data_IF_614529145298
#
_entry.id   IF_614529145298
#
_cell.length_a   1.000
_cell.length_b   1.000
_cell.length_c   1.000
_cell.angle_alpha   90.00
_cell.angle_beta   90.00
_cell.angle_gamma   90.00
#
_symmetry.space_group_name_H-M   'P 1'
#
loop_
_entity.id
_entity.type
_entity.pdbx_description
1 polymer ?
#
# COMPACT_ATOMS: atom_id res chain seq x y z
N UNK A 1 -52.29 25.48 46.27
CA UNK A 1 -52.31 26.89 45.74
C UNK A 1 -50.69 26.44 45.94
N UNK A 2 -50.15 26.24 44.42
CA UNK A 2 -49.63 26.85 43.66
C UNK A 2 -48.23 28.26 43.92
N UNK A 3 -46.98 28.54 43.31
CA UNK A 3 -46.15 28.25 42.48
C UNK A 3 -45.00 27.81 42.65
N UNK A 4 -43.72 27.04 42.13
CA UNK A 4 -42.99 26.96 40.92
C UNK A 4 -41.72 28.17 40.45
N UNK A 5 -40.72 27.47 40.43
CA UNK A 5 -39.71 27.91 40.25
C UNK A 5 -38.74 27.19 39.61
N UNK A 6 -38.58 27.32 38.14
CA UNK A 6 -37.45 26.70 37.29
C UNK A 6 -36.66 26.89 37.53
N UNK A 7 -35.33 25.53 37.73
CA UNK A 7 -34.06 26.04 37.24
C UNK A 7 -33.09 24.75 36.25
N UNK A 8 -34.11 24.53 34.62
CA UNK A 8 -33.78 23.44 34.00
C UNK A 8 -31.91 23.70 33.90
N UNK A 9 -30.81 23.24 34.17
CA UNK A 9 -29.52 23.30 33.52
C UNK A 9 -29.24 22.29 31.87
N UNK A 10 -29.71 22.93 30.99
CA UNK A 10 -29.37 21.70 30.30
C UNK A 10 -27.81 21.67 29.70
N UNK A 11 -27.51 20.31 29.93
CA UNK A 11 -25.77 19.88 29.54
C UNK A 11 -26.07 19.53 28.21
N UNK A 12 -25.43 20.48 27.19
CA UNK A 12 -24.93 19.85 25.96
C UNK A 12 -24.55 18.69 25.54
N UNK A 13 -24.61 17.70 25.47
CA UNK A 13 -23.82 16.14 25.29
C UNK A 13 -23.71 17.00 23.58
N UNK A 14 -22.03 16.94 23.65
CA UNK A 14 -21.62 16.97 22.30
C UNK A 14 -21.24 15.25 21.88
N UNK A 15 -21.81 14.83 20.85
CA UNK A 15 -21.78 13.75 19.77
C UNK A 15 -20.54 13.16 19.58
N UNK A 16 -19.65 12.50 20.64
CA UNK A 16 -18.64 11.61 20.35
C UNK A 16 -19.01 11.28 19.11
N UNK A 17 -18.76 11.44 17.51
CA UNK A 17 -18.49 10.49 16.75
C UNK A 17 -17.75 9.65 16.82
N UNK A 18 -18.13 8.36 17.00
CA UNK A 18 -17.28 6.98 17.19
C UNK A 18 -16.18 7.04 15.89
N UNK A 19 -15.00 7.16 16.22
CA UNK A 19 -13.98 6.88 15.42
C UNK A 19 -13.58 5.42 15.68
N UNK A 20 -14.12 5.07 14.20
CA UNK A 20 -14.21 3.24 13.87
C UNK A 20 -12.52 2.84 14.58
N UNK A 21 -12.73 1.55 15.15
CA UNK A 21 -11.68 0.97 15.79
C UNK A 21 -10.51 0.45 15.18
N UNK A 22 -10.94 0.27 13.30
CA UNK A 22 -10.44 -0.21 12.71
C UNK A 22 -9.22 0.47 11.89
N UNK A 23 -9.27 2.18 12.18
CA UNK A 23 -8.52 2.79 11.59
C UNK A 23 -7.34 3.37 12.75
N UNK A 24 -7.67 3.34 13.77
CA UNK A 24 -6.36 3.10 15.14
C UNK A 24 -5.44 2.03 15.04
N UNK A 25 -5.97 0.67 14.25
CA UNK A 25 -5.24 -0.85 14.40
C UNK A 25 -4.61 0.09 13.19
N UNK A 26 -4.93 0.34 11.81
CA UNK A 26 -3.91 0.75 10.70
C UNK A 26 -2.79 1.65 10.83
N UNK A 27 -3.61 2.22 11.16
CA UNK A 27 -2.04 3.71 11.84
C UNK A 27 -1.13 3.15 12.86
N UNK A 28 -1.74 2.09 13.77
CA UNK A 28 -0.25 1.18 14.80
C UNK A 28 0.20 0.68 13.92
N UNK A 29 -0.59 -0.38 13.23
CA UNK A 29 0.51 -1.60 12.39
C UNK A 29 1.69 -0.36 11.45
N UNK A 30 1.06 0.44 10.82
CA UNK A 30 2.07 1.28 9.33
C UNK A 30 2.76 2.06 10.12
N UNK A 31 2.71 2.31 11.72
CA UNK A 31 3.89 3.27 11.80
C UNK A 31 4.81 2.02 13.07
N UNK A 32 5.22 0.97 13.06
CA UNK A 32 5.50 -0.03 13.64
C UNK A 32 6.43 -1.03 12.76
N UNK A 33 5.78 -1.09 11.25
CA UNK A 33 6.17 -2.30 10.95
C UNK A 33 8.08 -1.37 10.26
N UNK A 34 8.17 -0.20 10.45
CA UNK A 34 9.70 0.01 10.09
C UNK A 34 10.84 0.34 10.93
N UNK A 35 10.56 0.00 12.29
CA UNK A 35 11.40 0.02 13.08
C UNK A 35 12.46 -1.48 12.98
N UNK A 36 12.15 -2.67 13.01
CA UNK A 36 12.89 -4.22 13.58
C UNK A 36 13.69 -4.40 11.76
N UNK A 37 13.39 -4.48 10.87
CA UNK A 37 13.85 -4.89 9.38
C UNK A 37 14.73 -3.69 8.86
N UNK A 38 14.69 -2.31 9.41
CA UNK A 38 16.44 -1.19 9.02
C UNK A 38 17.24 -1.83 9.49
N UNK A 39 17.11 -2.88 10.71
CA UNK A 39 18.44 -3.33 10.74
C UNK A 39 18.94 -4.66 10.27
N UNK A 40 18.48 -4.85 8.71
CA UNK A 40 18.63 -6.02 7.57
C UNK A 40 19.41 -4.96 6.72
N UNK A 41 20.14 -5.63 6.23
CA UNK A 41 20.41 -5.39 4.83
C UNK A 41 19.69 -4.33 3.85
N UNK A 42 19.91 -3.42 3.24
CA UNK A 42 19.22 -2.52 2.30
C UNK A 42 17.60 -2.51 3.09
N UNK A 43 17.66 -2.39 4.30
CA UNK A 43 16.36 -2.82 5.25
C UNK A 43 15.58 -3.04 4.27
N UNK A 44 15.56 -4.53 4.24
CA UNK A 44 14.93 -5.73 3.80
C UNK A 44 14.18 -5.31 2.49
N UNK A 45 14.02 -4.30 1.22
CA UNK A 45 13.12 -3.89 0.44
C UNK A 45 13.47 -5.31 -0.76
N UNK A 46 14.55 -5.47 -0.27
CA UNK A 46 14.71 -6.53 -1.87
C UNK A 46 14.55 -8.12 -1.27
N UNK A 47 13.98 -8.42 0.16
CA UNK A 47 14.09 -9.48 0.31
C UNK A 47 12.88 -10.28 -0.12
N UNK A 48 12.75 -11.45 -0.48
CA UNK A 48 11.78 -12.09 -1.22
C UNK A 48 10.34 -12.20 0.13
N UNK A 49 9.23 -12.46 0.01
CA UNK A 49 8.02 -11.87 0.94
C UNK A 49 8.37 -13.26 2.08
N UNK A 50 8.23 -14.35 2.23
CA UNK A 50 8.28 -15.30 2.90
C UNK A 50 9.53 -15.18 4.17
N UNK A 51 10.78 -14.49 3.23
CA UNK A 51 12.16 -14.58 3.80
C UNK A 51 12.22 -13.12 4.44
N UNK A 52 11.45 -12.04 4.34
CA UNK A 52 10.80 -10.99 5.14
C UNK A 52 10.30 -11.49 6.04
N UNK A 53 8.86 -11.81 6.14
CA UNK A 53 8.48 -12.62 6.89
C UNK A 53 9.22 -13.49 7.93
N UNK A 54 9.70 -14.03 7.87
CA UNK A 54 10.63 -14.92 8.68
C UNK A 54 11.44 -14.17 9.29
N UNK A 55 11.98 -13.22 8.83
CA UNK A 55 13.61 -12.83 9.31
C UNK A 55 12.46 -11.42 10.37
N UNK A 56 11.46 -11.13 10.42
CA UNK A 56 11.01 -10.20 11.16
C UNK A 56 10.15 -11.03 12.33
N UNK A 57 9.94 -12.34 12.40
CA UNK A 57 9.44 -13.07 13.23
C UNK A 57 11.07 -13.14 14.26
N UNK A 58 11.77 -13.76 13.22
CA UNK A 58 12.99 -13.77 14.15
C UNK A 58 13.97 -12.59 14.95
N UNK A 59 13.94 -11.51 14.24
CA UNK A 59 14.74 -10.26 14.74
C UNK A 59 13.31 -9.50 15.68
N UNK A 60 11.99 -10.16 15.96
CA UNK A 60 11.14 -9.63 17.16
C UNK A 60 11.38 -10.85 17.94
N UNK A 61 11.33 -11.92 17.61
CA UNK A 61 11.98 -13.09 19.02
C UNK A 61 13.17 -12.93 19.27
N UNK A 62 14.49 -12.19 18.67
CA UNK A 62 15.54 -11.42 19.30
C UNK A 62 15.38 -10.29 20.18
N UNK A 63 14.82 -9.55 19.72
CA UNK A 63 14.68 -8.01 20.29
C UNK A 63 13.68 -8.01 21.70
N UNK A 64 12.95 -8.64 21.42
CA UNK A 64 11.93 -9.07 22.75
C UNK A 64 12.04 -9.87 23.80
N UNK A 65 12.59 -11.21 23.29
CA UNK A 65 12.49 -12.28 24.24
C UNK A 65 14.06 -12.75 24.56
N UNK A 66 13.81 -11.58 26.06
CA UNK A 66 15.11 -11.61 27.10
C UNK A 66 15.19 -12.82 27.68
N UNK A 67 14.65 -13.87 27.58
CA UNK A 67 14.54 -14.94 28.68
C UNK A 67 14.42 -16.26 27.93
N UNK A 68 15.39 -17.41 28.23
CA UNK A 68 14.81 -18.80 27.84
C UNK A 68 13.90 -19.57 27.70
N UNK A 69 12.81 -18.90 28.05
CA UNK A 69 11.41 -19.71 28.24
C UNK A 69 10.73 -19.57 26.90
N UNK A 70 10.82 -19.15 26.34
CA UNK A 70 9.84 -18.32 25.13
C UNK A 70 10.02 -19.44 23.88
N UNK A 71 8.99 -19.88 23.49
CA UNK A 71 9.30 -20.30 21.93
C UNK A 71 9.63 -19.29 20.95
N UNK A 72 10.08 -19.80 20.44
CA UNK A 72 10.34 -18.95 18.82
C UNK A 72 8.79 -19.29 18.28
N UNK A 73 8.84 -17.68 17.91
CA UNK A 73 7.63 -16.63 17.28
C UNK A 73 7.71 -17.44 15.24
N UNK A 74 8.13 -18.69 15.30
CA UNK A 74 8.39 -19.19 13.59
C UNK A 74 9.05 -20.77 14.42
N UNK A 75 8.51 -21.46 13.13
CA UNK A 75 8.59 -23.17 13.57
C UNK A 75 10.10 -23.80 12.40
N UNK A 76 10.58 -24.51 12.99
CA UNK A 76 11.44 -25.15 11.72
C UNK A 76 10.70 -25.76 10.45
N UNK A 77 9.51 -25.96 10.50
CA UNK A 77 8.45 -25.90 9.11
C UNK A 77 8.12 -24.50 8.48
N UNK A 78 8.00 -23.56 9.10
CA UNK A 78 8.28 -22.09 8.54
C UNK A 78 9.49 -21.76 7.73
N UNK A 79 10.53 -22.06 8.24
CA UNK A 79 12.28 -22.05 8.10
C UNK A 79 11.87 -22.88 6.86
N UNK A 80 11.94 -24.64 6.87
CA UNK A 80 11.76 -25.13 5.37
C UNK A 80 10.95 -24.67 4.30
N UNK A 81 9.62 -24.31 4.17
CA UNK A 81 9.08 -23.46 3.37
C UNK A 81 9.48 -22.65 3.22
N UNK A 82 10.21 -21.47 3.82
CA UNK A 82 10.58 -20.56 2.82
C UNK A 82 11.74 -20.34 2.20
N UNK A 83 12.52 -21.83 3.13
CA UNK A 83 13.82 -21.90 1.94
C UNK A 83 13.22 -22.99 0.71
N UNK A 84 12.52 -23.71 1.16
CA UNK A 84 12.07 -24.72 -0.31
C UNK A 84 11.10 -23.60 -1.34
N UNK A 85 10.33 -22.54 -1.04
CA UNK A 85 9.52 -22.09 -2.00
C UNK A 85 10.42 -20.62 -2.66
N UNK A 86 11.66 -20.03 -1.70
CA UNK A 86 12.43 -19.09 -2.44
C UNK A 86 13.75 -19.03 -3.00
N UNK A 87 14.64 -20.18 -2.45
CA UNK A 87 15.29 -20.68 -2.40
C UNK A 87 16.22 -21.95 -3.75
N UNK A 88 16.61 -21.87 -4.54
CA UNK A 88 17.39 -23.11 -5.03
C UNK A 88 18.41 -23.49 -3.62
N UNK A 89 18.44 -25.19 -3.41
CA UNK A 89 19.47 -25.97 -2.58
C UNK A 89 20.54 -26.38 -3.40
N UNK A 90 21.50 -26.45 -2.61
CA UNK A 90 23.26 -26.81 -3.70
C UNK A 90 23.59 -27.38 -2.43
N UNK A 91 24.18 -28.51 -2.75
CA UNK A 91 25.05 -29.68 -1.72
C UNK A 91 26.62 -29.03 -1.87
N UNK A 92 26.80 -27.88 -0.99
CA UNK A 92 27.84 -27.38 -0.70
C UNK A 92 28.59 -27.82 0.70
N UNK A 93 29.88 -28.01 0.89
CA UNK A 93 30.58 -28.07 2.20
C UNK A 93 30.27 -27.03 2.86
N UNK A 94 30.41 -27.40 4.23
CA UNK A 94 30.22 -26.24 4.99
C UNK A 94 31.62 -26.58 6.16
N UNK A 95 32.21 -25.30 6.46
CA UNK A 95 33.40 -25.77 7.63
C UNK A 95 32.57 -24.46 8.82
N UNK A 96 33.17 -25.14 9.94
CA UNK A 96 32.55 -24.61 11.20
C UNK A 96 33.75 -24.59 12.04
N UNK A 97 35.03 -23.73 12.51
CA UNK A 97 36.26 -24.10 12.62
C UNK A 97 36.89 -25.22 12.26
N UNK A 98 37.12 -26.15 13.24
CA UNK A 98 38.23 -27.00 12.21
C UNK A 98 36.97 -27.92 12.20
N UNK A 99 36.09 -28.07 11.70
CA UNK A 99 35.14 -28.96 11.60
C UNK A 99 34.47 -28.87 9.92
N UNK A 100 34.45 -29.81 9.91
CA UNK A 100 34.27 -29.72 7.88
C UNK A 100 32.98 -30.76 7.83
N UNK A 101 31.63 -29.95 7.29
CA UNK A 101 30.34 -30.79 7.03
C UNK A 101 30.33 -30.90 5.41
N UNK A 102 30.55 -32.59 5.13
CA UNK A 102 29.82 -32.70 3.61
C UNK A 102 29.09 -33.01 3.74
N UNK A 103 28.35 -32.60 2.69
CA UNK A 103 26.43 -33.45 2.77
C UNK A 103 26.43 -34.20 2.10
N UNK A 104 27.66 -34.26 1.22
CA UNK A 104 27.22 -35.82 0.79
C UNK A 104 27.63 -37.11 1.41
N UNK A 105 28.74 -36.88 2.75
CA UNK A 105 28.91 -37.99 3.48
C UNK A 105 28.01 -37.74 4.94
N UNK A 106 27.18 -36.98 4.92
CA UNK A 106 26.43 -36.60 6.07
C UNK A 106 24.90 -37.70 6.31
N UNK A 107 24.76 -37.84 5.02
CA UNK A 107 23.93 -39.39 4.99
C UNK A 107 22.15 -39.32 6.02
N UNK A 108 21.30 -38.29 5.31
CA UNK A 108 20.25 -38.76 5.89
C UNK A 108 19.91 -37.92 7.06
N UNK A 109 21.25 -36.91 7.24
CA UNK A 109 20.69 -36.44 8.73
C UNK A 109 20.70 -34.61 8.41
N UNK A 110 18.65 -34.95 8.51
CA UNK A 110 17.93 -33.87 8.39
C UNK A 110 18.62 -32.16 8.53
N UNK A 111 19.06 -32.63 10.10
CA UNK A 111 19.48 -31.32 10.67
C UNK A 111 20.80 -30.65 10.57
N UNK A 112 21.70 -31.58 10.35
CA UNK A 112 22.91 -30.89 9.51
C UNK A 112 22.60 -30.15 8.27
N UNK A 113 21.58 -30.49 7.85
CA UNK A 113 21.46 -30.11 6.33
C UNK A 113 20.84 -28.84 6.08
N UNK A 114 19.80 -28.98 7.70
CA UNK A 114 18.91 -27.78 7.94
C UNK A 114 19.81 -26.40 8.46
N UNK A 115 20.53 -26.70 8.84
CA UNK A 115 21.75 -26.24 10.00
C UNK A 115 22.77 -25.75 8.51
N UNK A 116 23.12 -26.05 7.94
CA UNK A 116 23.93 -25.29 6.32
C UNK A 116 23.65 -24.62 5.79
N UNK A 117 21.75 -25.09 5.09
CA UNK A 117 20.53 -24.02 4.98
C UNK A 117 20.91 -22.73 5.66
N UNK A 118 20.35 -23.00 6.83
CA UNK A 118 20.36 -21.84 7.93
C UNK A 118 21.52 -20.58 7.89
N UNK A 119 22.62 -21.21 8.01
CA UNK A 119 24.01 -20.87 8.05
C UNK A 119 23.61 -20.06 6.44
N UNK A 120 23.79 -20.35 4.95
CA UNK A 120 23.99 -20.30 4.62
C UNK A 120 22.89 -19.05 4.01
N UNK A 121 21.69 -18.72 4.32
CA UNK A 121 20.49 -17.97 4.33
C UNK A 121 21.19 -16.58 4.93
N UNK A 122 21.67 -17.22 6.52
CA UNK A 122 21.94 -16.05 7.40
C UNK A 122 23.18 -15.11 6.38
N UNK A 123 23.82 -15.83 5.99
CA UNK A 123 25.40 -15.29 5.06
C UNK A 123 24.80 -14.52 3.89
N UNK A 124 24.11 -14.66 2.99
CA UNK A 124 23.54 -14.44 1.98
C UNK A 124 22.74 -13.31 2.45
N UNK A 125 22.37 -13.09 3.66
CA UNK A 125 21.21 -11.53 4.27
C UNK A 125 22.34 -10.99 4.92
N UNK A 126 23.15 -11.19 5.12
CA UNK A 126 24.66 -10.63 5.93
C UNK A 126 23.89 -10.47 7.20
N UNK A 127 23.40 -11.78 7.58
CA UNK A 127 22.70 -11.29 9.47
C UNK A 127 23.59 -11.57 10.62
N UNK A 128 23.29 -10.72 11.56
CA UNK A 128 24.55 -10.51 12.75
C UNK A 128 24.95 -11.77 13.27
N UNK A 129 25.51 -12.05 13.87
CA UNK A 129 26.08 -13.44 14.77
C UNK A 129 24.71 -13.53 15.67
N UNK A 130 24.65 -13.03 16.44
CA UNK A 130 23.08 -13.23 17.41
C UNK A 130 21.94 -13.54 16.87
N UNK A 131 21.65 -13.02 15.97
CA UNK A 131 19.93 -13.22 15.69
C UNK A 131 20.29 -14.54 14.75
N UNK A 132 21.47 -14.45 14.13
CA UNK A 132 21.82 -16.41 13.22
C UNK A 132 21.86 -17.81 14.47
N UNK A 133 22.10 -17.04 15.49
CA UNK A 133 22.05 -18.01 16.66
C UNK A 133 20.53 -18.38 17.04
N UNK A 134 19.40 -17.19 17.34
CA UNK A 134 18.66 -17.00 17.60
C UNK A 134 17.87 -18.15 16.16
N UNK A 135 18.08 -17.86 14.69
CA UNK A 135 17.53 -19.07 13.65
C UNK A 135 18.05 -20.06 14.00
N UNK A 136 19.23 -20.58 14.51
CA UNK A 136 19.63 -21.71 14.38
C UNK A 136 19.10 -22.54 15.69
N UNK A 137 18.14 -21.82 16.81
CA UNK A 137 18.10 -22.09 18.40
C UNK A 137 16.74 -23.23 17.61
N UNK A 138 15.75 -23.42 16.90
CA UNK A 138 14.69 -24.70 16.39
C UNK A 138 15.24 -25.79 15.91
N UNK A 139 16.63 -25.88 15.47
CA UNK A 139 17.34 -26.95 14.55
C UNK A 139 18.85 -27.62 15.39
N UNK A 140 18.51 -26.66 16.44
CA UNK A 140 19.59 -27.60 17.74
C UNK A 140 19.25 -28.67 17.96
N UNK A 141 19.80 -29.99 17.99
CA UNK A 141 19.74 -31.51 18.36
C UNK A 141 20.98 -31.47 18.33
N UNK A 142 21.09 -32.65 18.82
CA UNK A 142 22.06 -33.10 19.82
C UNK A 142 23.72 -33.77 19.10
N UNK A 143 23.46 -33.43 17.14
CA UNK A 143 24.24 -33.80 15.89
C UNK A 143 24.91 -32.18 16.01
N UNK A 144 23.82 -31.12 16.17
CA UNK A 144 24.03 -30.07 15.59
C UNK A 144 24.87 -28.84 16.78
N UNK A 145 25.12 -29.72 18.33
CA UNK A 145 25.25 -28.54 19.17
C UNK A 145 26.64 -28.15 19.08
N UNK A 146 27.72 -29.76 19.16
CA UNK A 146 28.88 -28.84 18.88
C UNK A 146 29.70 -27.90 17.39
N UNK A 147 28.70 -27.58 16.61
CA UNK A 147 29.10 -26.83 15.23
C UNK A 147 28.70 -25.66 16.18
N UNK A 148 27.25 -25.61 16.75
CA UNK A 148 26.55 -24.36 17.41
C UNK A 148 27.18 -23.64 18.56
N UNK A 149 27.77 -24.72 19.38
CA UNK A 149 28.79 -23.88 20.25
C UNK A 149 30.11 -23.14 19.83
N UNK A 150 30.57 -24.13 18.40
CA UNK A 150 31.98 -23.26 18.08
C UNK A 150 31.53 -21.77 17.55
N UNK A 151 30.23 -21.94 17.11
CA UNK A 151 30.14 -20.33 16.24
C UNK A 151 29.35 -19.66 17.14
N UNK A 152 28.95 -19.84 18.40
CA UNK A 152 28.33 -18.78 19.49
C UNK A 152 29.71 -18.39 20.03
N UNK A 153 30.44 -19.05 20.18
CA UNK A 153 32.20 -18.79 20.97
C UNK A 153 33.04 -18.10 19.72
N UNK A 154 32.56 -18.45 18.32
CA UNK A 154 33.79 -17.53 17.32
C UNK A 154 32.96 -16.65 16.15
N UNK A 155 31.43 -17.30 16.30
CA UNK A 155 30.78 -16.19 15.16
C UNK A 155 30.84 -16.32 13.63
N UNK A 156 31.22 -15.69 13.24
CA UNK A 156 30.63 -15.61 11.55
C UNK A 156 32.45 -15.69 10.96
N UNK A 157 33.66 -15.44 11.82
CA UNK A 157 34.73 -15.95 11.60
C UNK A 157 35.33 -17.10 11.27
N UNK A 158 34.45 -18.27 12.44
CA UNK A 158 34.38 -19.62 12.00
C UNK A 158 34.06 -20.56 10.75
N UNK A 159 33.05 -19.66 10.48
CA UNK A 159 31.94 -19.66 9.21
C UNK A 159 33.36 -19.89 7.90
N UNK A 160 33.08 -21.09 6.63
CA UNK A 160 33.30 -20.90 5.48
C UNK A 160 33.02 -21.85 4.62
N UNK A 161 32.72 -21.70 3.67
CA UNK A 161 31.80 -21.64 2.34
C UNK A 161 32.80 -22.19 1.24
N UNK A 162 33.12 -23.51 1.24
CA UNK A 162 34.25 -23.31 0.16
C UNK A 162 34.07 -23.53 -0.88
N UNK A 163 32.96 -24.11 -1.22
CA UNK A 163 32.25 -24.68 -2.63
C UNK A 163 30.80 -23.34 -3.29
N UNK A 164 31.18 -21.98 -1.87
CA UNK A 164 30.06 -20.79 -2.10
C UNK A 164 29.21 -21.35 -1.06
N UNK A 165 27.93 -20.57 -1.18
CA UNK A 165 26.31 -20.68 -0.39
C UNK A 165 25.59 -21.88 -1.00
N UNK A 166 25.17 -22.52 -0.01
CA UNK A 166 24.09 -23.97 -0.39
C UNK A 166 23.21 -22.95 -0.78
N UNK A 167 22.41 -22.03 -0.33
CA UNK A 167 21.80 -21.50 -1.01
C UNK A 167 21.42 -20.31 -1.99
N UNK A 168 20.75 -20.17 -2.94
CA UNK A 168 20.93 -19.25 -4.12
C UNK A 168 19.33 -18.87 -4.23
N UNK A 169 19.11 -17.31 -4.33
CA UNK A 169 17.56 -17.28 -4.65
C UNK A 169 17.16 -17.94 -5.93
N UNK A 170 15.91 -18.16 -5.82
CA UNK A 170 15.31 -18.72 -7.23
C UNK A 170 15.39 -17.72 -8.22
N UNK A 171 15.50 -18.05 -9.64
CA UNK A 171 15.32 -17.52 -10.78
C UNK A 171 14.77 -16.21 -10.62
N UNK A 172 13.07 -17.03 -10.44
CA UNK A 172 12.03 -15.69 -10.77
C UNK A 172 12.04 -14.48 -9.72
N UNK A 173 12.31 -14.75 -8.56
CA UNK A 173 12.78 -13.83 -7.61
C UNK A 173 14.05 -12.68 -7.40
N UNK A 174 14.48 -12.94 -8.73
CA UNK A 174 15.86 -12.29 -8.32
C UNK A 174 15.84 -11.25 -9.72
N UNK A 175 15.99 -9.75 -8.88
CA UNK A 175 16.02 -8.27 -9.59
C UNK A 175 16.74 -8.97 -11.07
N UNK A 176 16.08 -8.17 -11.65
CA UNK A 176 15.90 -8.19 -13.60
C UNK A 176 17.59 -7.57 -13.91
N UNK A 177 18.21 -6.69 -13.37
CA UNK A 177 19.63 -6.76 -13.36
C UNK A 177 20.64 -7.68 -13.08
N UNK A 178 20.90 -8.54 -12.02
CA UNK A 178 21.25 -9.46 -11.67
C UNK A 178 21.00 -11.22 -13.10
N UNK A 179 19.53 -10.94 -13.11
CA UNK A 179 19.49 -11.84 -14.25
C UNK A 179 20.40 -11.64 -15.66
N UNK A 180 20.37 -10.19 -16.10
CA UNK A 180 21.18 -9.97 -17.33
C UNK A 180 22.83 -9.95 -17.01
N UNK A 181 23.30 -9.93 -15.82
CA UNK A 181 24.32 -10.16 -15.76
C UNK A 181 25.09 -11.35 -15.67
N UNK A 182 24.00 -12.82 -15.20
CA UNK A 182 24.61 -13.56 -15.16
C UNK A 182 24.33 -14.38 -16.40
N UNK A 183 23.45 -14.19 -17.72
CA UNK A 183 23.38 -14.42 -18.63
C UNK A 183 24.75 -14.20 -19.45
N UNK A 184 25.45 -12.91 -19.74
CA UNK A 184 26.56 -12.89 -20.36
C UNK A 184 27.86 -13.67 -19.82
N UNK A 185 27.55 -14.25 -18.31
CA UNK A 185 28.92 -14.77 -18.30
C UNK A 185 28.58 -16.43 -17.62
N UNK A 186 27.58 -17.04 -18.55
CA UNK A 186 27.21 -17.92 -18.36
C UNK A 186 28.12 -19.09 -18.78
N UNK A 187 28.99 -19.00 -19.69
CA UNK A 187 29.38 -19.69 -20.56
C UNK A 187 31.41 -20.36 -20.05
N UNK A 188 31.39 -19.69 -18.64
CA UNK A 188 32.71 -20.13 -17.90
C UNK A 188 32.43 -20.71 -16.75
N UNK A 189 32.51 -21.77 -16.66
CA UNK A 189 32.24 -22.62 -15.28
C UNK A 189 33.28 -23.07 -14.11
N UNK A 190 34.44 -23.05 -14.46
CA UNK A 190 35.63 -22.49 -13.41
C UNK A 190 35.36 -21.16 -12.85
N UNK A 191 35.24 -19.99 -14.14
CA UNK A 191 34.89 -18.78 -13.26
C UNK A 191 33.70 -18.50 -12.28
N UNK A 192 32.55 -19.35 -12.45
CA UNK A 192 31.42 -19.57 -11.80
C UNK A 192 31.66 -19.97 -10.40
N UNK A 193 32.51 -21.23 -9.78
CA UNK A 193 33.10 -21.69 -8.94
C UNK A 193 34.01 -20.58 -8.29
N UNK A 194 34.42 -19.77 -8.64
CA UNK A 194 35.61 -18.86 -8.44
C UNK A 194 35.22 -17.60 -7.64
N UNK A 195 34.08 -17.11 -8.76
CA UNK A 195 33.27 -16.25 -8.22
C UNK A 195 32.29 -16.54 -7.10
N UNK A 196 31.29 -17.64 -7.37
CA UNK A 196 30.37 -18.32 -5.76
C UNK A 196 31.25 -18.29 -4.23
N UNK A 197 32.40 -19.05 -4.64
CA UNK A 197 33.56 -18.45 -3.25
C UNK A 197 33.54 -17.23 -2.76
N UNK A 198 33.98 -16.55 -3.34
CA UNK A 198 34.23 -14.84 -3.89
C UNK A 198 32.89 -14.33 -3.18
N UNK A 199 31.67 -14.30 -3.50
CA UNK A 199 30.77 -13.88 -3.11
C UNK A 199 30.08 -14.65 -1.48
N UNK A 200 30.63 -15.94 -1.90
CA UNK A 200 30.47 -16.24 -0.20
C UNK A 200 31.48 -15.92 0.90
N UNK A 201 32.66 -15.82 0.05
CA UNK A 201 33.90 -15.17 1.49
C UNK A 201 33.39 -13.66 1.77
N UNK A 202 32.48 -12.79 1.21
CA UNK A 202 32.23 -11.27 1.22
C UNK A 202 31.32 -11.85 1.80
N UNK A 203 30.15 -12.26 1.36
CA UNK A 203 28.90 -12.45 2.10
C UNK A 203 29.06 -12.51 3.78
N UNK A 204 30.12 -13.41 3.66
CA UNK A 204 30.53 -14.01 5.71
C UNK A 204 31.12 -12.44 6.00
N UNK A 205 32.59 -12.38 5.24
CA UNK A 205 32.85 -10.93 5.68
C UNK A 205 31.75 -10.09 5.96
N UNK A 206 31.20 -9.29 5.35
CA UNK A 206 30.22 -8.47 5.35
C UNK A 206 29.34 -8.64 6.79
N UNK A 207 28.46 -10.17 6.79
CA UNK A 207 27.65 -10.75 8.04
C UNK A 207 29.09 -10.69 9.34
N UNK A 208 29.96 -10.50 9.20
CA UNK A 208 30.68 -10.60 10.96
C UNK A 208 30.84 -9.00 11.02
N UNK A 209 30.84 -8.11 10.07
CA UNK A 209 30.65 -6.44 10.04
C UNK A 209 29.14 -5.75 10.82
N UNK A 210 28.30 -6.71 10.33
CA UNK A 210 26.85 -6.28 10.98
C UNK A 210 26.80 -6.35 12.30
N UNK A 211 26.49 -5.45 12.93
CA UNK A 211 26.56 -5.19 14.90
C UNK A 211 24.74 -5.40 15.03
N UNK A 212 24.98 -6.86 16.05
CA UNK A 212 23.36 -6.73 16.10
C UNK A 212 22.87 -5.40 16.95
N UNK A 213 21.60 -5.64 16.63
CA UNK A 213 20.34 -4.40 17.47
C UNK A 213 20.52 -5.11 19.41
N UNK A 214 20.92 -3.92 19.61
CA UNK A 214 20.89 -3.25 21.33
C UNK A 214 19.21 -4.26 21.54
N UNK A 215 19.86 -4.89 22.38
CA UNK A 215 18.44 -5.74 22.83
C UNK A 215 17.82 -5.00 23.71
N UNK A 216 16.57 -4.17 23.49
CA UNK A 216 15.84 -3.17 24.13
C UNK A 216 14.85 -4.08 24.97
N UNK A 217 15.06 -3.79 26.53
CA UNK A 217 14.70 -4.58 27.66
C UNK A 217 13.10 -3.42 27.16
N UNK A 218 11.99 -5.00 27.42
CA UNK A 218 10.90 -4.15 27.33
C UNK A 218 10.36 -3.50 28.92
N UNK A 219 10.48 -2.29 28.06
CA UNK A 219 9.97 -1.36 29.49
C UNK A 219 8.54 -2.05 29.79
N UNK A 220 8.40 -2.18 31.43
CA UNK A 220 7.10 -2.48 31.81
C UNK A 220 6.14 -1.82 31.27
N UNK A 221 5.08 -2.49 30.80
CA UNK A 221 3.91 -1.70 30.31
C UNK A 221 3.49 0.19 30.95
N UNK A 222 3.68 -0.26 31.97
CA UNK A 222 2.98 0.73 33.09
C UNK A 222 4.41 1.95 33.11
N UNK A 223 5.73 1.78 32.15
CA UNK A 223 6.22 2.99 32.06
C UNK A 223 6.09 3.45 30.72
N UNK A 224 5.40 2.56 29.60
CA UNK A 224 4.85 3.14 28.37
C UNK A 224 3.83 3.41 28.64
N UNK A 225 3.05 3.07 29.04
CA UNK A 225 1.30 4.01 29.70
C UNK A 225 1.72 5.29 30.17
N UNK A 226 2.48 5.16 31.09
CA UNK A 226 2.92 6.69 31.70
C UNK A 226 3.68 7.51 30.63
N UNK A 227 4.22 6.85 29.82
CA UNK A 227 4.44 8.26 28.54
C UNK A 227 4.03 8.38 27.75
N UNK A 228 2.79 7.50 27.13
CA UNK A 228 1.93 7.79 26.79
C UNK A 228 0.90 8.97 26.62
N UNK A 229 0.17 8.56 28.59
CA UNK A 229 -0.52 10.06 29.36
C UNK A 229 0.34 11.05 29.33
N UNK A 230 1.89 11.29 29.80
CA UNK A 230 2.51 12.24 29.30
C UNK A 230 2.40 13.07 28.16
N UNK A 231 2.74 12.27 26.97
CA UNK A 231 2.54 12.86 25.82
C UNK A 231 0.95 13.36 25.25
N UNK A 232 0.69 12.97 25.97
CA UNK A 232 -1.36 13.06 25.67
C UNK A 232 -1.31 14.66 26.86
N UNK A 233 -1.16 14.81 28.06
CA UNK A 233 -1.03 16.05 28.44
C UNK A 233 0.06 16.65 28.13
N UNK A 234 1.45 16.25 27.39
CA UNK A 234 1.67 17.49 26.50
C UNK A 234 1.44 18.04 25.27
N UNK A 235 0.57 17.10 24.47
CA UNK A 235 -0.38 17.41 23.41
C UNK A 235 -1.26 18.42 23.54
N UNK A 236 -1.97 18.63 24.70
CA UNK A 236 -3.27 18.91 25.15
C UNK A 236 -3.31 20.42 25.04
N UNK A 237 -2.38 21.54 24.91
CA UNK A 237 -1.62 22.28 25.42
C UNK A 237 -1.54 22.82 23.57
N UNK A 238 -1.21 22.86 22.97
CA UNK A 238 -0.60 23.15 21.80
C UNK A 238 -1.65 23.55 21.05
N UNK A 239 -2.55 25.47 20.78
CA UNK A 239 -2.99 25.41 19.82
C UNK A 239 -2.25 24.78 18.70
N UNK A 240 -3.24 24.29 17.43
CA UNK A 240 -2.84 24.07 16.63
C UNK A 240 -2.48 25.29 15.77
N UNK A 241 -1.63 25.92 15.35
CA UNK A 241 -1.69 27.03 14.64
C UNK A 241 -1.50 26.45 13.47
N UNK A 242 -2.80 26.54 12.42
CA UNK A 242 -3.31 25.81 11.46
C UNK A 242 -3.05 26.74 10.54
N UNK A 243 -1.44 26.55 9.92
CA UNK A 243 -1.07 27.01 8.69
C UNK A 243 -2.09 26.00 7.77
N UNK A 244 -2.68 27.66 6.92
CA UNK A 244 -3.40 27.23 6.01
C UNK A 244 -2.96 26.41 4.76
N UNK A 245 -2.15 25.13 5.56
CA UNK A 245 -2.39 23.93 4.54
C UNK A 245 -4.05 23.37 4.11
N UNK A 246 -4.38 24.16 3.03
CA UNK A 246 -5.77 23.53 2.02
C UNK A 246 -6.04 21.57 2.61
N UNK A 247 -6.54 21.71 3.56
CA UNK A 247 -6.64 19.94 3.58
C UNK A 247 -7.44 18.81 2.29
N UNK A 248 -7.62 20.09 1.83
CA UNK A 248 -8.27 19.81 0.05
C UNK A 248 -7.19 18.83 -0.90
N UNK A 249 -5.89 19.19 -0.90
CA UNK A 249 -5.15 18.65 -1.60
C UNK A 249 -4.39 17.66 -1.50
N UNK A 250 -4.75 16.40 -1.79
CA UNK A 250 -4.38 14.85 -1.36
C UNK A 250 -2.42 15.06 -1.47
N UNK A 251 -2.25 14.77 -0.75
CA UNK A 251 -0.68 14.51 -0.20
C UNK A 251 0.29 13.70 -1.11
N UNK A 252 -0.23 12.97 -1.35
CA UNK A 252 0.05 11.58 -2.80
C UNK A 252 -0.14 11.90 -4.27
N UNK A 253 0.20 12.29 -5.00
CA UNK A 253 -0.04 12.38 -6.56
C UNK A 253 -0.34 10.87 -6.93
N UNK A 254 -1.41 10.28 -7.49
CA UNK A 254 -1.69 9.98 -8.35
C UNK A 254 -0.91 9.19 -9.49
N UNK A 255 -0.02 9.86 -9.79
CA UNK A 255 0.60 9.66 -10.59
C UNK A 255 2.15 9.08 -10.38
N UNK A 256 2.17 7.99 -9.58
CA UNK A 256 3.64 6.76 -9.16
C UNK A 256 3.74 5.82 -10.18
N UNK A 257 2.90 5.74 -10.70
CA UNK A 257 2.84 3.92 -12.23
C UNK A 257 3.14 4.85 -13.33
N UNK A 258 3.58 6.11 -13.44
CA UNK A 258 4.11 6.19 -15.01
C UNK A 258 5.14 6.50 -15.55
N UNK A 259 6.03 5.88 -16.03
CA UNK A 259 7.07 5.65 -16.58
C UNK A 259 7.92 7.19 -17.03
N UNK A 260 7.30 8.29 -17.08
CA UNK A 260 7.75 9.16 -17.90
C UNK A 260 8.12 10.05 -17.10
N UNK A 261 9.51 9.99 -16.97
CA UNK A 261 10.30 11.03 -15.75
C UNK A 261 10.62 12.82 -16.74
N UNK A 262 10.13 12.97 -17.50
CA UNK A 262 10.09 13.92 -17.83
C UNK A 262 8.36 14.67 -17.94
N UNK A 263 7.55 13.88 -17.92
CA UNK A 263 5.91 14.45 -17.65
C UNK A 263 6.07 14.50 -16.31
N UNK A 264 5.86 13.48 -15.64
CA UNK A 264 6.23 13.82 -14.52
C UNK A 264 6.35 14.96 -13.62
N UNK A 265 7.64 15.38 -14.21
CA UNK A 265 8.37 16.85 -14.13
C UNK A 265 7.13 18.14 -14.18
N UNK A 266 6.60 17.74 -15.37
CA UNK A 266 5.48 19.09 -15.19
C UNK A 266 5.18 18.78 -15.01
N UNK A 267 3.98 17.46 -14.57
CA UNK A 267 2.61 17.54 -13.45
C UNK A 267 3.16 18.20 -12.10
N UNK A 268 4.51 17.81 -11.69
CA UNK A 268 4.86 18.44 -10.55
C UNK A 268 4.65 19.75 -10.32
N UNK A 269 4.84 20.37 -11.53
CA UNK A 269 5.24 21.55 -11.37
C UNK A 269 4.11 22.54 -11.20
N UNK A 270 2.78 22.11 -12.08
CA UNK A 270 1.65 22.60 -12.60
C UNK A 270 1.21 22.17 -11.08
N UNK A 271 0.67 21.13 -10.98
CA UNK A 271 0.04 20.62 -9.51
C UNK A 271 0.35 21.78 -8.54
N UNK A 272 2.17 22.14 -8.39
CA UNK A 272 2.38 23.29 -7.43
C UNK A 272 2.23 24.29 -7.53
N UNK A 273 2.32 24.89 -9.11
CA UNK A 273 1.12 26.03 -9.56
C UNK A 273 -0.31 26.08 -9.04
N UNK A 274 -0.73 25.18 -9.18
CA UNK A 274 -2.42 25.01 -8.62
C UNK A 274 -2.49 24.76 -7.09
N UNK A 275 -1.54 24.34 -6.60
CA UNK A 275 -1.30 24.65 -5.19
C UNK A 275 -1.36 26.28 -4.47
N UNK A 276 -0.28 26.50 -5.39
CA UNK A 276 0.13 28.05 -4.64
C UNK A 276 -0.55 29.24 -5.30
N UNK A 277 -1.57 28.71 -6.24
CA UNK A 277 -3.09 29.61 -6.58
C UNK A 277 -4.27 29.17 -5.28
N UNK A 278 -3.85 28.57 -4.35
CA UNK A 278 -5.47 27.96 -3.39
C UNK A 278 -6.48 28.11 -3.52
N UNK A 279 -6.77 29.01 -2.97
CA UNK A 279 -8.57 28.46 -3.14
C UNK A 279 -9.15 28.68 -4.14
N UNK A 280 -8.36 29.57 -5.72
CA UNK A 280 -9.08 29.56 -6.93
C UNK A 280 -8.39 28.52 -7.36
N UNK A 281 -7.47 28.14 -7.42
CA UNK A 281 -7.43 26.57 -7.49
C UNK A 281 -7.69 25.04 -7.54
N UNK A 282 -8.91 25.31 -6.30
CA UNK A 282 -9.73 24.43 -6.09
C UNK A 282 -10.78 24.44 -6.85
N UNK A 283 -11.32 25.82 -7.19
CA UNK A 283 -12.62 26.00 -7.69
C UNK A 283 -12.61 25.88 -9.42
N UNK A 284 -11.33 25.80 -9.82
CA UNK A 284 -11.30 26.23 -10.57
C UNK A 284 -10.56 24.31 -11.42
N UNK A 285 -10.50 23.85 -10.75
CA UNK A 285 -10.19 22.36 -10.61
C UNK A 285 -12.00 22.10 -10.58
N UNK A 286 -12.61 22.19 -9.59
CA UNK A 286 -14.21 21.64 -9.10
C UNK A 286 -14.96 22.22 -11.00
N UNK A 287 -14.48 23.36 -11.01
CA UNK A 287 -14.75 23.59 -12.58
C UNK A 287 -14.83 22.74 -13.93
N UNK A 288 -13.61 22.61 -14.31
CA UNK A 288 -12.81 21.39 -15.23
C UNK A 288 -13.61 20.27 -14.89
N UNK A 289 -13.80 19.62 -13.58
CA UNK A 289 -14.52 18.59 -13.48
C UNK A 289 -15.44 18.38 -13.79
N UNK A 290 -16.56 19.50 -13.00
CA UNK A 290 -17.81 19.87 -13.85
C UNK A 290 -18.21 19.86 -14.99
N UNK A 291 -17.11 20.91 -16.30
CA UNK A 291 -17.57 20.64 -17.64
C UNK A 291 -17.11 19.56 -18.16
N UNK A 292 -15.86 18.67 -17.48
CA UNK A 292 -15.45 17.64 -18.44
C UNK A 292 -16.95 16.12 -18.57
N UNK A 293 -17.00 16.18 -16.96
CA UNK A 293 -18.17 15.14 -15.91
C UNK A 293 -19.86 15.33 -17.04
N UNK A 294 -19.45 16.72 -17.23
CA UNK A 294 -21.21 17.27 -17.40
C UNK A 294 -21.11 16.87 -19.08
N UNK A 295 -20.08 17.36 -19.70
CA UNK A 295 -20.00 17.41 -21.34
C UNK A 295 -19.91 15.94 -21.90
N UNK A 296 -18.87 14.82 -20.98
CA UNK A 296 -18.95 13.65 -21.69
C UNK A 296 -20.05 12.54 -20.90
N UNK A 297 -20.68 13.09 -20.01
CA UNK A 297 -21.56 12.33 -19.27
C UNK A 297 -22.98 12.40 -20.59
N UNK A 298 -23.17 13.73 -21.07
CA UNK A 298 -23.91 14.43 -22.24
C UNK A 298 -23.63 13.59 -23.64
N UNK A 299 -22.27 13.38 -23.73
CA UNK A 299 -22.45 13.51 -24.97
C UNK A 299 -21.86 11.68 -25.17
N UNK A 300 -21.72 10.95 -23.86
CA UNK A 300 -21.73 9.27 -23.78
C UNK A 300 -23.49 8.86 -23.99
N UNK A 301 -24.41 9.54 -23.19
CA UNK A 301 -25.33 9.21 -23.20
C UNK A 301 -26.37 9.49 -24.21
N UNK A 302 -26.01 10.34 -24.97
CA UNK A 302 -26.45 10.40 -26.66
C UNK A 302 -25.80 9.12 -27.30
N UNK A 303 -24.38 8.70 -27.17
CA UNK A 303 -23.87 7.73 -28.21
C UNK A 303 -24.18 6.47 -27.67
N UNK A 304 -24.66 6.24 -26.66
CA UNK A 304 -24.91 4.60 -26.07
C UNK A 304 -26.26 4.62 -26.16
N UNK A 305 -27.03 3.77 -27.01
CA UNK A 305 -28.03 3.72 -27.19
C UNK A 305 -28.39 2.54 -25.90
N UNK A 306 -30.13 2.83 -25.70
CA UNK A 306 -30.74 2.28 -24.42
C UNK A 306 -30.67 0.71 -24.70
N UNK A 307 -30.30 -0.44 -23.88
CA UNK A 307 -30.70 -1.77 -23.81
C UNK A 307 -31.82 -1.92 -24.71
N UNK A 308 -31.77 -2.95 -25.59
CA UNK A 308 -33.27 -3.49 -26.06
C UNK A 308 -34.72 -3.80 -24.86
N UNK A 309 -35.57 -2.82 -24.95
CA UNK A 309 -36.27 -3.41 -23.60
C UNK A 309 -36.72 -4.34 -24.31
N UNK A 310 -37.18 -5.20 -24.96
CA UNK A 310 -37.27 -6.43 -25.47
C UNK A 310 -36.57 -7.68 -24.85
N UNK A 311 -35.27 -7.40 -24.55
CA UNK A 311 -34.56 -8.62 -24.15
C UNK A 311 -34.65 -9.36 -22.56
N UNK A 312 -35.34 -8.62 -21.87
CA UNK A 312 -35.46 -8.26 -20.22
C UNK A 312 -36.65 -8.13 -19.93
N UNK A 313 -37.69 -8.47 -18.84
CA UNK A 313 -38.72 -8.25 -18.37
C UNK A 313 -38.04 -7.68 -17.04
N UNK A 314 -37.45 -6.32 -17.09
CA UNK A 314 -37.04 -5.66 -16.32
C UNK A 314 -37.65 -4.27 -15.80
N UNK A 315 -37.92 -3.53 -15.23
CA UNK A 315 -38.59 -2.68 -14.88
C UNK A 315 -37.70 -1.70 -15.88
N UNK A 316 -38.56 -0.07 -16.48
CA UNK A 316 -37.75 0.78 -17.08
C UNK A 316 -36.79 1.22 -16.24
N UNK A 317 -36.85 1.54 -15.21
CA UNK A 317 -36.11 2.20 -13.87
C UNK A 317 -34.18 1.31 -13.88
N UNK A 318 -34.39 -0.07 -14.09
CA UNK A 318 -33.25 -1.05 -14.17
C UNK A 318 -32.76 -0.74 -15.62
N UNK A 319 -33.39 -0.67 -16.46
CA UNK A 319 -33.00 -0.38 -18.11
C UNK A 319 -31.88 1.02 -17.83
N UNK A 320 -32.55 1.68 -17.65
CA UNK A 320 -31.85 3.14 -17.37
C UNK A 320 -30.66 3.11 -16.48
N UNK A 321 -30.96 2.47 -15.40
CA UNK A 321 -29.75 2.12 -14.28
C UNK A 321 -28.70 1.58 -14.94
N UNK A 322 -28.66 0.39 -15.99
CA UNK A 322 -28.15 -0.03 -16.68
C UNK A 322 -27.18 0.60 -17.37
N UNK A 323 -27.99 1.38 -18.49
CA UNK A 323 -27.35 2.62 -19.22
C UNK A 323 -26.52 3.42 -18.39
N UNK A 324 -26.77 3.80 -17.40
CA UNK A 324 -26.30 5.06 -16.74
C UNK A 324 -24.79 4.39 -16.43
N UNK A 325 -24.97 2.74 -15.60
CA UNK A 325 -23.29 2.10 -15.10
C UNK A 325 -22.60 2.31 -16.55
N UNK A 326 -22.89 2.09 -17.85
CA UNK A 326 -22.68 1.60 -19.19
C UNK A 326 -21.81 3.23 -19.45
N UNK A 327 -22.51 3.98 -18.82
CA UNK A 327 -22.04 5.80 -19.41
C UNK A 327 -20.95 5.71 -18.60
N UNK A 328 -21.40 5.64 -17.45
CA UNK A 328 -20.30 6.36 -16.13
C UNK A 328 -18.84 5.40 -16.08
N UNK A 329 -18.70 4.01 -16.59
CA UNK A 329 -17.44 3.43 -16.98
C UNK A 329 -16.97 3.84 -17.88
N UNK A 330 -17.89 3.65 -18.94
CA UNK A 330 -17.09 3.90 -20.16
C UNK A 330 -16.34 5.82 -19.96
N UNK A 331 -16.87 6.83 -19.22
CA UNK A 331 -16.55 7.94 -18.75
C UNK A 331 -15.14 7.77 -17.55
N UNK A 332 -15.18 7.15 -16.98
CA UNK A 332 -14.25 6.73 -16.21
C UNK A 332 -13.21 6.09 -16.57
N UNK A 333 -13.01 5.27 -17.66
CA UNK A 333 -11.78 4.76 -18.46
C UNK A 333 -11.38 6.04 -18.75
N UNK A 334 -12.41 6.94 -19.64
CA UNK A 334 -11.47 8.05 -20.42
C UNK A 334 -11.23 9.05 -19.05
N UNK A 335 -11.84 9.23 -18.10
CA UNK A 335 -11.23 10.02 -16.92
C UNK A 335 -9.60 9.13 -16.86
N UNK A 336 -9.17 8.75 -16.80
CA UNK A 336 -7.62 7.82 -16.81
C UNK A 336 -6.41 8.44 -17.53
N UNK A 337 -7.45 8.61 -18.74
CA UNK A 337 -6.76 9.92 -20.05
C UNK A 337 -6.32 10.99 -19.53
N UNK A 338 -7.18 11.64 -19.30
CA UNK A 338 -7.55 13.08 -19.36
C UNK A 338 -6.72 13.38 -18.22
N UNK A 339 -5.85 12.46 -17.03
CA UNK A 339 -5.36 13.30 -15.90
C UNK A 339 -4.64 14.32 -16.04
N UNK A 340 -3.59 14.46 -17.08
CA UNK A 340 -2.91 15.41 -17.39
C UNK A 340 -3.50 16.63 -17.93
N UNK A 341 -4.18 16.58 -19.05
CA UNK A 341 -4.64 17.93 -19.98
C UNK A 341 -5.78 18.30 -18.66
N UNK A 342 -6.52 17.75 -17.68
CA UNK A 342 -7.28 18.08 -16.75
C UNK A 342 -6.54 19.27 -15.69
N UNK A 343 -5.61 19.29 -15.26
CA UNK A 343 -4.53 19.85 -14.54
C UNK A 343 -4.09 20.76 -15.22
N UNK A 344 -3.48 21.09 -16.54
CA UNK A 344 -3.60 22.12 -17.54
C UNK A 344 -4.72 22.86 -17.56
N UNK A 345 -6.00 22.33 -17.93
CA UNK A 345 -7.21 23.20 -17.79
C UNK A 345 -7.83 23.84 -16.97
N UNK A 346 -7.24 23.36 -15.30
CA UNK A 346 -7.74 23.52 -13.93
C UNK A 346 -6.82 25.24 -14.15
N UNK A 347 -5.42 24.88 -15.01
CA UNK A 347 -4.51 26.06 -14.73
C UNK A 347 -5.48 27.45 -15.07
N UNK A 348 -5.49 26.97 -16.59
CA UNK A 348 -6.10 28.17 -17.53
C UNK A 348 -7.69 28.38 -16.50
N UNK A 349 -8.27 27.87 -16.43
CA UNK A 349 -9.74 28.35 -15.87
C UNK A 349 -9.34 29.20 -14.42
N UNK A 350 -8.05 29.04 -13.43
CA UNK A 350 -7.79 29.63 -12.13
C UNK A 350 -8.33 31.32 -12.46
N UNK A 351 -7.62 32.18 -13.05
CA UNK A 351 -7.94 33.33 -13.48
C UNK A 351 -9.54 33.69 -13.54
N UNK A 352 -10.23 32.93 -14.21
CA UNK A 352 -11.58 32.80 -14.39
C UNK A 352 -12.76 32.47 -13.10
N UNK A 353 -11.68 31.65 -12.54
CA UNK A 353 -12.14 31.17 -11.33
C UNK A 353 -12.27 32.29 -10.03
N UNK A 354 -10.80 33.08 -10.24
CA UNK A 354 -10.42 34.34 -8.99
C UNK A 354 -11.50 35.04 -8.95
N UNK A 355 -11.93 36.03 -10.46
CA UNK A 355 -12.91 36.64 -10.67
C UNK A 355 -14.55 36.55 -9.92
N UNK A 356 -14.65 35.07 -10.67
CA UNK A 356 -15.83 34.87 -10.69
C UNK A 356 -16.32 34.80 -8.99
N UNK A 357 -15.24 34.18 -8.02
CA UNK A 357 -15.43 34.54 -6.47
C UNK A 357 -15.66 35.94 -5.96
N UNK A 358 -14.40 36.67 -6.36
CA UNK A 358 -14.36 38.13 -5.84
C UNK A 358 -15.67 38.72 -6.24
N UNK A 359 -16.41 38.34 -7.17
CA UNK A 359 -17.62 38.89 -7.69
C UNK A 359 -19.07 38.61 -6.81
N UNK A 360 -18.55 37.08 -6.76
CA UNK A 360 -19.65 36.92 -5.83
C UNK A 360 -19.74 37.25 -4.48
N UNK A 361 -18.22 37.34 -4.26
CA UNK A 361 -17.77 37.95 -2.63
C UNK A 361 -18.23 39.41 -2.50
N UNK A 362 -18.09 39.92 -3.61
CA UNK A 362 -18.66 41.36 -3.80
C UNK A 362 -20.19 41.74 -3.34
N UNK A 363 -20.58 41.00 -4.17
CA UNK A 363 -22.05 41.22 -4.41
C UNK A 363 -22.67 40.48 -3.61
N UNK A 364 -22.74 39.98 -2.73
CA UNK A 364 -23.42 39.28 -1.87
C UNK A 364 -22.74 39.27 -0.47
N UNK A 365 -21.57 40.29 -0.31
CA UNK A 365 -21.21 40.66 0.75
C UNK A 365 -20.48 39.80 1.52
N UNK A 366 -20.13 38.50 1.43
CA UNK A 366 -19.71 37.35 2.32
C UNK A 366 -18.00 37.10 2.21
N UNK A 367 -17.70 36.35 3.05
CA UNK A 367 -16.34 35.82 2.93
C UNK A 367 -15.97 34.96 1.74
N UNK A 368 -14.56 35.09 1.12
CA UNK A 368 -13.96 34.22 0.38
C UNK A 368 -14.87 33.05 -0.04
N UNK A 369 -14.33 32.18 1.82
CA UNK A 369 -14.97 30.56 1.76
C UNK A 369 -16.11 30.70 1.62
N UNK A 370 -17.27 31.43 2.19
CA UNK A 370 -18.50 31.21 2.11
C UNK A 370 -19.15 31.47 0.42
N UNK A 371 -18.31 32.34 -0.72
CA UNK A 371 -18.76 32.63 -1.67
C UNK A 371 -17.81 31.46 -2.49
N UNK A 372 -17.01 30.69 -1.88
CA UNK A 372 -16.42 29.62 -2.49
C UNK A 372 -17.63 28.42 -2.58
N UNK A 373 -18.15 28.31 -1.24
CA UNK A 373 -19.05 26.90 -0.92
C UNK A 373 -19.87 27.55 -1.67
N UNK A 374 -20.64 28.21 -1.63
CA UNK A 374 -22.08 28.79 -2.90
C UNK A 374 -21.97 29.08 -3.90
N UNK A 375 -20.71 28.80 -4.40
CA UNK A 375 -19.95 28.67 -6.33
C UNK A 375 -19.93 26.79 -6.48
N UNK A 376 -19.79 26.35 -5.22
CA UNK A 376 -19.63 24.54 -5.11
C UNK A 376 -20.44 24.26 -5.04
N UNK A 377 -21.79 24.62 -4.05
CA UNK A 377 -23.14 24.14 -4.12
C UNK A 377 -24.25 23.99 -5.25
N UNK A 378 -24.20 25.62 -5.76
CA UNK A 378 -24.27 25.90 -7.40
C UNK A 378 -23.90 24.96 -8.49
N UNK A 379 -22.59 24.46 -8.51
CA UNK A 379 -21.96 23.52 -9.48
C UNK A 379 -22.68 22.41 -9.09
N UNK A 380 -22.63 21.80 -8.09
CA UNK A 380 -23.19 20.43 -7.75
C UNK A 380 -24.66 20.28 -8.00
N UNK A 381 -25.37 21.64 -7.81
CA UNK A 381 -26.81 21.59 -8.41
C UNK A 381 -26.90 21.43 -10.10
N UNK A 382 -26.38 22.25 -10.55
CA UNK A 382 -26.26 22.50 -11.86
C UNK A 382 -26.26 21.20 -12.60
N UNK A 383 -24.83 20.59 -12.23
CA UNK A 383 -24.97 19.50 -12.34
C UNK A 383 -26.03 17.93 -12.30
N UNK A 384 -26.67 18.06 -10.93
CA UNK A 384 -27.73 17.08 -10.92
C UNK A 384 -28.80 17.58 -11.96
N UNK A 385 -29.38 18.58 -12.02
CA UNK A 385 -30.36 19.06 -13.02
C UNK A 385 -30.44 18.70 -14.12
N UNK A 386 -28.45 19.36 -14.49
CA UNK A 386 -28.48 18.42 -16.29
C UNK A 386 -28.26 17.16 -16.70
N UNK A 387 -27.79 16.58 -15.44
CA UNK A 387 -28.29 14.89 -15.75
C UNK A 387 -29.40 14.59 -14.55
N UNK A 388 -30.41 14.86 -14.33
CA UNK A 388 -31.29 14.74 -14.26
C UNK A 388 -32.43 14.46 -15.44
N UNK A 389 -32.13 15.98 -16.15
CA UNK A 389 -32.90 16.15 -17.22
C UNK A 389 -32.46 15.24 -18.43
N UNK A 390 -31.49 14.91 -18.55
CA UNK A 390 -31.01 13.63 -19.52
C UNK A 390 -31.68 12.18 -19.37
N UNK A 391 -31.78 12.21 -17.55
CA UNK A 391 -32.41 10.76 -17.74
C UNK A 391 -34.12 10.94 -18.00
N UNK A 392 -34.49 11.86 -16.92
CA UNK A 392 -35.95 11.88 -16.99
C UNK A 392 -36.33 12.13 -18.91
N UNK A 393 -35.51 12.73 -19.71
CA UNK A 393 -35.81 12.57 -21.16
C UNK A 393 -35.98 11.45 -21.56
N UNK A 394 -35.28 10.81 -21.09
CA UNK A 394 -34.83 9.24 -22.14
C UNK A 394 -36.09 8.35 -21.26
N UNK A 395 -36.24 8.75 -20.46
CA UNK A 395 -37.26 7.79 -19.43
C UNK A 395 -38.23 8.09 -19.90
N UNK A 396 -38.58 9.20 -19.90
CA UNK A 396 -40.44 9.66 -21.17
C UNK A 396 -40.50 9.13 -22.12
N UNK A 397 -39.32 8.97 -22.99
CA UNK A 397 -39.53 8.68 -24.58
C UNK A 397 -39.32 6.95 -24.42
N UNK A 398 -39.06 6.47 -23.56
CA UNK A 398 -39.08 4.74 -23.02
C UNK A 398 -40.41 4.86 -22.57
N UNK A 399 -40.95 5.23 -22.14
CA UNK A 399 -42.17 4.73 -21.48
C UNK A 399 -43.33 5.43 -22.18
N UNK A 400 -43.21 6.21 -23.42
CA UNK A 400 -43.71 6.57 -24.66
C UNK A 400 -43.86 5.36 -25.54
N UNK A 401 -42.93 4.62 -25.34
CA UNK A 401 -42.63 3.36 -26.71
C UNK A 401 -43.31 2.17 -26.03
N UNK A 402 -42.97 1.91 -24.59
CA UNK A 402 -43.96 1.01 -24.04
C UNK A 402 -45.53 0.97 -24.37
N UNK A 403 -46.01 1.99 -24.33
CA UNK A 403 -47.38 2.76 -24.20
C UNK A 403 -47.97 2.37 -25.51
N UNK A 404 -46.99 2.90 -26.89
CA UNK A 404 -47.45 2.74 -28.28
C UNK A 404 -46.89 0.76 -28.71
N UNK A 405 -46.36 0.40 -28.46
CA UNK A 405 -45.90 -1.22 -28.38
C UNK A 405 -47.49 -1.68 -27.66
N UNK A 406 -47.81 -1.74 -26.00
CA UNK A 406 -48.64 -2.09 -25.87
C UNK A 406 -49.99 -1.82 -26.23
N UNK A 407 -50.19 -0.62 -27.52
CA UNK A 407 -51.74 -0.74 -27.97
C UNK A 407 -50.96 -1.56 -29.37
N UNK A 408 -50.51 -1.71 -30.04
CA UNK A 408 -49.87 -2.18 -31.46
C UNK A 408 -50.38 -3.53 -30.78
N UNK A 409 -49.80 -4.61 -30.02
CA UNK A 409 -50.02 -5.76 -29.06
C UNK A 409 -51.70 -5.89 -29.51
N UNK A 410 -52.17 -5.10 -28.29
CA UNK A 410 -53.77 -5.52 -28.12
C UNK A 410 -54.10 -5.34 -29.39
N UNK A 411 -53.78 -4.45 -30.31
CA UNK A 411 -54.77 -3.95 -31.72
C UNK A 411 -54.59 -5.62 -32.84
N UNK A 412 -53.04 -5.73 -32.24
CA UNK A 412 -53.03 -7.64 -33.27
C UNK A 412 -53.75 -8.25 -32.25
N UNK A 413 -54.19 -8.60 -31.37
CA UNK A 413 -54.83 -9.61 -31.17
C UNK A 413 -56.57 -9.97 -30.76
N UNK A 414 -56.86 -8.63 -31.54
CA UNK A 414 -58.13 -7.96 -32.11
C UNK A 414 -58.47 -8.10 -33.76
N UNK A 415 -57.98 -8.66 -34.16
CA UNK A 415 -57.92 -9.16 -35.38
C UNK A 415 -58.28 -10.43 -35.77
N UNK A 416 -60.23 -10.95 -35.33
CA UNK A 416 -60.38 -12.33 -36.00
C UNK A 416 -60.17 -13.14 -37.13
N UNK A 417 -59.25 -14.33 -36.82
CA UNK A 417 -59.01 -14.90 -37.91
C UNK A 417 -60.04 -15.77 -39.25
#
# INVERSE_FOLDING_TARGET
MLHGGNGRRTSTFLPFRAMESSDFLNIVEETKHFSLLDFLPQRGRNLPFRTRTLFHAVVETYVYQKKENYLPLYTVDDLRLTIDEEYDIKEVPLCIGNLTIDLEDAGNNESLQAMVEVLSLAALHRLPKDVTIVLLRPITGEQTKEYIDIFERSGWSAVCFPRGLSLQLKRELRPKRQQQAWWKNAWNLRRRERRSQLEAAIAVDEAQRVVAPEIRSTRPRDEVLAKIEQQLKDQSVRPIQRKDELLFFPNSMPLESFSFRRFRRIAKRQYSMLKRKGRAGVLSYCLFNLLFYTTGMAWQWQRIAPVDPLVTSSSLTMILVRKFARVFASLYVAAQFIKIPKVFGAIALAPYAQRTTNAVSKKMNVSQNAALIILLSLMVMSWATIIGALILGDYARLRQLMITEERLVGLISLQPV
#
